data_IF_827874483183
#
_entry.id   IF_827874483183
#
_cell.length_a   1.000
_cell.length_b   1.000
_cell.length_c   1.000
_cell.angle_alpha   90.00
_cell.angle_beta   90.00
_cell.angle_gamma   90.00
#
_symmetry.space_group_name_H-M   'P 1'
#
loop_
_entity.id
_entity.type
_entity.pdbx_description
1 polymer ?
#
# COMPACT_ATOMS: atom_id res chain seq x y z
N UNK A 1 -20.39 -26.25 45.08
CA UNK A 1 -19.13 -26.38 43.86
C UNK A 1 -19.45 -27.22 43.13
N UNK A 2 -20.32 -27.35 42.41
CA UNK A 2 -20.76 -27.87 41.06
C UNK A 2 -21.16 -27.14 40.27
N UNK A 3 -21.02 -26.14 39.57
CA UNK A 3 -21.14 -25.05 38.53
C UNK A 3 -20.78 -24.80 37.86
N UNK A 4 -19.40 -24.72 38.08
CA UNK A 4 -18.10 -24.19 36.99
C UNK A 4 -17.98 -24.98 35.70
N UNK A 5 -18.12 -26.25 36.33
CA UNK A 5 -17.23 -27.22 35.45
C UNK A 5 -18.06 -27.78 34.10
N UNK A 6 -19.31 -27.16 34.14
CA UNK A 6 -20.18 -27.62 33.08
C UNK A 6 -20.34 -26.98 31.98
N UNK A 7 -19.77 -25.92 31.82
CA UNK A 7 -19.73 -24.78 30.21
C UNK A 7 -18.51 -25.15 29.69
N UNK A 8 -17.88 -26.37 29.98
CA UNK A 8 -16.76 -26.80 28.85
C UNK A 8 -16.56 -28.03 28.44
N UNK A 9 -18.19 -28.63 28.23
CA UNK A 9 -18.39 -29.61 27.81
C UNK A 9 -19.79 -30.01 27.04
N UNK A 10 -19.68 -28.70 26.17
CA UNK A 10 -21.00 -29.12 24.56
C UNK A 10 -19.78 -29.45 23.62
N UNK A 11 -20.51 -30.71 23.73
CA UNK A 11 -19.51 -32.00 22.89
C UNK A 11 -19.61 -31.34 21.53
N UNK A 12 -18.12 -31.23 21.09
CA UNK A 12 -17.57 -31.32 19.43
C UNK A 12 -17.30 -29.82 18.72
N UNK A 13 -17.13 -28.53 19.53
CA UNK A 13 -17.12 -27.13 18.92
C UNK A 13 -15.44 -27.29 19.11
N UNK A 14 -14.53 -27.87 18.05
CA UNK A 14 -13.17 -27.22 17.89
C UNK A 14 -12.75 -26.74 16.96
N UNK A 15 -12.72 -25.66 16.78
CA UNK A 15 -12.25 -24.72 15.06
C UNK A 15 -10.49 -25.04 15.25
N UNK A 16 -10.67 -26.01 14.26
CA UNK A 16 -9.35 -25.92 14.05
C UNK A 16 -8.36 -25.06 13.08
N UNK A 17 -7.51 -25.02 13.21
CA UNK A 17 -6.17 -24.14 12.43
C UNK A 17 -6.63 -24.32 10.88
N UNK A 18 -6.93 -25.47 10.51
CA UNK A 18 -7.15 -25.85 8.51
C UNK A 18 -7.72 -25.25 8.35
N UNK A 19 -8.98 -25.47 8.91
CA UNK A 19 -11.07 -24.70 8.83
C UNK A 19 -10.62 -23.33 8.85
N UNK A 20 -9.44 -22.73 9.86
CA UNK A 20 -9.52 -21.10 9.52
C UNK A 20 -8.51 -20.82 8.01
N UNK A 21 -7.49 -21.22 8.36
CA UNK A 21 -6.20 -21.23 7.25
C UNK A 21 -7.40 -21.36 5.67
N UNK A 22 -8.06 -22.74 5.27
CA UNK A 22 -8.56 -22.48 4.42
C UNK A 22 -9.96 -22.00 4.11
N UNK A 23 -10.76 -21.46 4.72
CA UNK A 23 -11.64 -19.97 5.10
C UNK A 23 -10.84 -18.53 4.57
N UNK A 24 -9.75 -18.57 5.03
CA UNK A 24 -8.69 -17.19 4.41
C UNK A 24 -8.43 -17.00 3.59
N UNK A 25 -7.76 -18.63 3.24
CA UNK A 25 -7.46 -18.98 1.00
C UNK A 25 -8.80 -18.63 0.60
N UNK A 26 -9.73 -19.19 0.96
CA UNK A 26 -10.63 -18.77 -0.16
C UNK A 26 -11.40 -17.68 -0.19
N UNK A 27 -11.14 -17.25 0.48
CA UNK A 27 -11.52 -15.10 0.80
C UNK A 27 -10.88 -14.77 -0.34
N UNK A 28 -9.39 -14.85 0.19
CA UNK A 28 -8.02 -14.06 -0.19
C UNK A 28 -8.46 -14.90 -1.92
N UNK A 29 -8.34 -15.87 -2.26
CA UNK A 29 -8.34 -16.27 -3.58
C UNK A 29 -9.91 -16.16 -4.39
N UNK A 30 -10.70 -15.39 -4.08
CA UNK A 30 -12.05 -15.55 -4.38
C UNK A 30 -12.62 -17.00 -5.09
N UNK A 31 -11.80 -17.90 -5.14
CA UNK A 31 -12.38 -19.05 -5.22
C UNK A 31 -11.60 -20.31 -4.47
N UNK A 32 -12.56 -21.43 -4.58
CA UNK A 32 -12.16 -22.52 -3.65
C UNK A 32 -10.94 -23.86 -4.68
N UNK A 33 -11.28 -23.61 -5.84
CA UNK A 33 -10.74 -24.37 -6.45
C UNK A 33 -8.67 -23.42 -6.36
N UNK A 34 -8.84 -22.46 -6.67
CA UNK A 34 -7.74 -21.51 -5.94
C UNK A 34 -6.89 -22.08 -4.69
N UNK A 35 -7.86 -21.83 -4.09
CA UNK A 35 -7.67 -21.60 -2.50
C UNK A 35 -7.07 -23.35 -2.13
N UNK A 36 -7.70 -24.27 -2.61
CA UNK A 36 -7.20 -25.76 -2.81
C UNK A 36 -5.66 -25.81 -3.46
N UNK A 37 -5.71 -25.96 -4.66
CA UNK A 37 -4.22 -25.33 -4.86
C UNK A 37 -2.98 -24.83 -4.14
N UNK A 38 -3.00 -23.56 -3.75
CA UNK A 38 -2.11 -22.98 -3.27
C UNK A 38 -2.33 -23.60 -1.78
N UNK A 39 -3.09 -24.56 -1.23
CA UNK A 39 -2.97 -25.46 -0.07
C UNK A 39 -2.77 -26.83 -0.35
N UNK A 40 -2.49 -26.91 -1.50
CA UNK A 40 -1.79 -28.09 -2.10
C UNK A 40 -2.67 -29.51 -1.18
N UNK A 41 -3.93 -29.09 -1.38
CA UNK A 41 -4.68 -30.33 -1.50
C UNK A 41 -6.22 -30.16 -2.40
N UNK A 42 -6.79 -31.09 -2.19
CA UNK A 42 -8.38 -31.27 -3.40
C UNK A 42 -9.89 -30.65 -2.70
N UNK A 43 -9.69 -29.50 -3.98
CA UNK A 43 -11.14 -28.53 -3.48
C UNK A 43 -12.09 -29.45 -2.52
N UNK A 44 -12.66 -30.69 -2.90
CA UNK A 44 -13.32 -31.50 -1.41
C UNK A 44 -13.03 -30.89 -0.36
N UNK A 45 -11.83 -30.90 0.00
CA UNK A 45 -10.72 -30.89 1.26
C UNK A 45 -10.80 -29.13 1.76
N UNK A 46 -10.96 -28.43 0.74
CA UNK A 46 -11.20 -27.02 1.78
C UNK A 46 -12.37 -26.48 1.38
N UNK A 47 -13.53 -27.21 0.83
CA UNK A 47 -14.91 -27.20 0.90
C UNK A 47 -15.48 -27.43 2.18
N UNK A 48 -14.87 -29.16 2.66
CA UNK A 48 -15.00 -29.53 3.89
C UNK A 48 -14.29 -28.96 5.23
N UNK A 49 -13.52 -28.18 5.22
CA UNK A 49 -13.28 -27.29 5.94
C UNK A 49 -13.39 -26.36 6.29
N UNK A 50 -14.04 -25.42 5.23
CA UNK A 50 -14.95 -24.14 5.01
C UNK A 50 -16.11 -24.46 6.14
N UNK A 51 -17.05 -25.85 5.51
CA UNK A 51 -18.59 -25.90 5.70
C UNK A 51 -18.08 -26.90 7.58
N UNK A 52 -17.28 -27.30 7.72
CA UNK A 52 -17.19 -27.76 9.27
C UNK A 52 -17.22 -26.29 9.81
N UNK A 53 -16.58 -25.39 9.53
CA UNK A 53 -16.14 -23.81 9.86
C UNK A 53 -17.47 -23.18 10.30
N UNK A 54 -18.12 -23.16 9.08
CA UNK A 54 -19.94 -22.05 9.36
C UNK A 54 -20.60 -23.35 10.08
N UNK A 55 -20.67 -24.31 10.34
CA UNK A 55 -21.34 -25.40 11.03
C UNK A 55 -20.74 -25.04 12.24
N UNK A 56 -19.92 -25.01 12.66
CA UNK A 56 -19.54 -24.67 14.23
C UNK A 56 -19.79 -23.17 14.90
N UNK A 57 -19.82 -22.41 13.73
CA UNK A 57 -20.08 -20.82 14.26
C UNK A 57 -21.82 -20.67 13.51
N UNK A 58 -22.54 -21.44 13.07
CA UNK A 58 -23.59 -21.73 13.44
C UNK A 58 -24.11 -20.84 12.15
N UNK A 59 -23.24 -20.04 11.05
CA UNK A 59 -23.39 -18.75 10.24
C UNK A 59 -23.11 -18.99 8.78
N UNK A 60 -23.62 -18.92 7.85
CA UNK A 60 -22.16 -18.74 6.75
C UNK A 60 -21.62 -17.54 6.55
N UNK A 61 -20.13 -18.15 6.67
CA UNK A 61 -19.03 -17.13 5.94
C UNK A 61 -18.57 -17.06 4.50
N UNK A 62 -19.06 -17.59 3.78
CA UNK A 62 -18.88 -17.78 2.12
C UNK A 62 -20.22 -17.59 1.39
N UNK A 63 -20.52 -16.41 0.69
CA UNK A 63 -21.96 -16.66 -0.39
C UNK A 63 -21.18 -17.24 -1.64
N UNK A 64 -22.24 -18.40 -2.35
CA UNK A 64 -21.91 -19.40 -2.99
C UNK A 64 -22.25 -18.82 -4.10
N UNK A 65 -23.21 -17.77 -3.76
CA UNK A 65 -24.63 -17.65 -5.14
C UNK A 65 -23.62 -16.98 -6.72
N UNK A 66 -22.43 -15.96 -6.21
CA UNK A 66 -21.88 -15.80 -7.20
C UNK A 66 -20.76 -16.48 -7.85
N UNK A 67 -20.18 -15.86 -8.93
CA UNK A 67 -19.16 -16.74 -9.72
C UNK A 67 -17.93 -16.89 -8.99
N UNK A 68 -17.79 -15.56 -8.22
CA UNK A 68 -16.41 -15.76 -7.04
C UNK A 68 -17.18 -15.56 -5.76
N UNK A 69 -16.42 -16.72 -4.65
CA UNK A 69 -16.47 -16.44 -3.39
C UNK A 69 -16.24 -15.59 -3.05
N UNK A 70 -17.35 -15.02 -2.19
CA UNK A 70 -17.23 -13.63 -1.28
C UNK A 70 -17.65 -13.72 -0.11
N UNK A 71 -16.54 -13.02 1.09
CA UNK A 71 -17.46 -13.73 2.49
C UNK A 71 -18.85 -12.64 2.26
N UNK A 72 -19.51 -13.42 3.26
CA UNK A 72 -20.65 -12.82 3.62
C UNK A 72 -20.57 -11.26 4.73
N UNK A 73 -21.28 -10.82 5.66
CA UNK A 73 -20.94 -9.78 6.66
C UNK A 73 -20.15 -10.44 7.70
N UNK A 74 -21.01 -11.80 7.94
CA UNK A 74 -20.40 -12.35 9.35
C UNK A 74 -19.23 -12.57 8.89
N UNK A 75 -19.14 -13.15 7.70
CA UNK A 75 -17.54 -13.81 6.73
C UNK A 75 -16.25 -12.79 6.93
N UNK A 76 -16.90 -11.15 6.82
CA UNK A 76 -16.07 -10.17 6.80
C UNK A 76 -15.50 -9.88 7.90
N UNK A 77 -16.47 -10.26 9.11
CA UNK A 77 -16.42 -9.86 10.48
C UNK A 77 -15.34 -10.78 11.04
N UNK A 78 -15.41 -11.78 10.64
CA UNK A 78 -14.36 -13.40 11.20
C UNK A 78 -13.18 -12.82 10.41
N UNK A 79 -12.98 -12.81 8.83
CA UNK A 79 -12.05 -12.68 8.25
C UNK A 79 -10.65 -11.65 9.13
N UNK A 80 -11.17 -10.95 9.73
CA UNK A 80 -9.98 -9.99 10.29
C UNK A 80 -9.56 -10.86 11.66
N UNK A 81 -10.05 -11.44 12.33
CA UNK A 81 -9.99 -12.24 13.46
C UNK A 81 -9.25 -13.32 13.11
N UNK A 82 -9.68 -14.07 11.91
CA UNK A 82 -9.16 -15.54 11.44
C UNK A 82 -7.57 -15.13 11.08
N UNK A 83 -7.33 -13.82 10.40
CA UNK A 83 -5.82 -13.46 10.23
C UNK A 83 -5.40 -13.43 11.56
N UNK A 84 -5.73 -12.87 11.95
CA UNK A 84 -5.30 -12.59 13.39
C UNK A 84 -4.73 -13.76 14.26
N UNK A 85 -5.64 -14.85 14.40
CA UNK A 85 -5.39 -15.64 15.17
C UNK A 85 -4.29 -16.53 14.25
N UNK A 86 -4.18 -16.64 12.81
CA UNK A 86 -3.11 -17.26 12.14
C UNK A 86 -1.69 -16.42 12.23
N UNK A 87 -1.97 -15.16 12.48
CA UNK A 87 -0.66 -14.43 12.60
C UNK A 87 0.01 -14.69 13.98
N UNK A 88 -0.91 -14.45 14.95
CA UNK A 88 -0.57 -14.74 16.33
C UNK A 88 0.19 -16.36 16.52
N UNK A 89 -0.50 -17.53 16.06
CA UNK A 89 -0.04 -18.50 15.74
C UNK A 89 1.94 -18.77 15.54
N UNK A 90 1.41 -17.49 14.57
CA UNK A 90 3.37 -18.09 13.96
C UNK A 90 3.73 -16.97 15.00
N UNK A 91 3.48 -16.11 15.16
CA UNK A 91 4.15 -15.34 16.24
C UNK A 91 4.44 -16.18 17.49
N UNK A 92 3.80 -16.81 18.11
CA UNK A 92 3.93 -17.90 19.27
C UNK A 92 5.09 -18.54 19.01
N UNK A 93 4.88 -19.42 17.49
CA UNK A 93 5.47 -20.21 17.27
C UNK A 93 7.10 -19.84 17.29
N UNK A 94 7.21 -18.76 16.55
CA UNK A 94 8.35 -17.58 16.36
C UNK A 94 9.26 -17.40 17.62
N UNK A 95 8.34 -17.17 18.68
CA UNK A 95 8.76 -16.66 19.83
C UNK A 95 9.41 -17.90 20.36
N UNK A 96 8.90 -18.86 20.60
CA UNK A 96 9.11 -20.35 21.29
C UNK A 96 10.95 -20.67 20.71
N UNK A 97 10.85 -20.77 19.07
CA UNK A 97 11.81 -21.02 18.15
C UNK A 97 13.06 -19.99 17.79
N UNK A 98 12.48 -18.87 18.18
CA UNK A 98 13.26 -17.74 17.71
C UNK A 98 14.85 -17.50 18.10
N UNK A 99 15.40 -18.67 19.44
CA UNK A 99 16.75 -18.45 19.64
C UNK A 99 17.15 -19.32 18.39
N UNK A 100 16.57 -19.50 17.67
CA UNK A 100 17.40 -19.81 16.16
C UNK A 100 17.00 -18.85 15.04
N UNK A 101 18.21 -18.17 14.86
CA UNK A 101 18.37 -17.02 13.84
C UNK A 101 17.69 -16.94 12.45
N UNK A 102 16.86 -17.55 11.79
CA UNK A 102 16.35 -17.89 10.80
C UNK A 102 14.75 -17.38 10.73
N UNK A 103 15.18 -15.99 10.42
CA UNK A 103 13.80 -15.08 9.79
C UNK A 103 13.78 -15.52 8.49
N UNK A 104 12.44 -15.87 8.36
CA UNK A 104 11.99 -15.72 6.56
C UNK A 104 10.17 -15.57 6.53
N UNK A 105 9.84 -15.98 5.45
CA UNK A 105 8.72 -15.33 4.74
C UNK A 105 8.83 -14.25 4.02
N UNK A 106 7.25 -14.20 3.33
CA UNK A 106 7.06 -13.56 2.21
C UNK A 106 6.15 -11.63 2.60
N UNK A 107 6.83 -10.85 2.96
CA UNK A 107 6.12 -9.17 2.65
C UNK A 107 5.55 -9.22 1.79
N UNK A 108 3.93 -8.86 1.80
CA UNK A 108 3.66 -7.96 0.71
C UNK A 108 3.32 -6.65 1.32
N UNK A 109 3.96 -6.10 -0.17
CA UNK A 109 3.85 -4.32 -0.09
C UNK A 109 2.98 -3.82 -1.10
N UNK A 110 2.29 -2.93 -1.26
CA UNK A 110 1.50 -2.14 -1.83
C UNK A 110 2.38 -0.68 -1.98
N UNK A 111 2.19 -0.47 -2.79
CA UNK A 111 3.14 0.79 -2.70
C UNK A 111 2.78 2.37 -3.81
N UNK A 112 2.84 3.30 -3.44
CA UNK A 112 2.52 4.00 -4.37
C UNK A 112 3.91 4.59 -5.31
N UNK A 113 3.69 4.96 -5.93
CA UNK A 113 4.74 5.27 -7.18
C UNK A 113 5.80 5.79 -7.01
N UNK A 114 5.97 6.93 -6.36
CA UNK A 114 7.08 7.31 -5.52
C UNK A 114 7.97 6.43 -4.58
N UNK A 115 7.30 6.18 -3.60
CA UNK A 115 7.87 4.73 -3.02
C UNK A 115 8.13 3.81 -2.98
N UNK A 116 7.53 2.81 -4.68
CA UNK A 116 8.06 2.52 -5.24
C UNK A 116 8.78 2.00 -5.70
N UNK A 117 9.57 3.77 -6.39
CA UNK A 117 10.53 3.74 -7.44
C UNK A 117 11.90 3.85 -6.64
N UNK A 118 11.76 4.75 -6.07
CA UNK A 118 13.16 5.53 -4.77
C UNK A 118 13.28 5.34 -3.22
N UNK A 119 11.92 4.84 -2.86
CA UNK A 119 12.27 4.42 -1.37
C UNK A 119 12.55 2.58 -1.42
N UNK A 120 11.59 1.90 -1.96
CA UNK A 120 11.98 0.72 -1.65
C UNK A 120 13.04 -0.07 -2.31
N UNK A 121 13.75 0.34 -3.20
CA UNK A 121 14.90 -0.67 -3.74
C UNK A 121 15.86 -0.27 -2.93
N UNK A 122 16.30 0.73 -2.72
CA UNK A 122 17.19 0.56 -1.32
C UNK A 122 17.00 -0.04 0.45
N UNK A 123 15.80 0.46 0.85
CA UNK A 123 14.90 -0.07 2.17
C UNK A 123 15.08 -1.50 1.87
N UNK A 124 14.78 -2.51 0.81
CA UNK A 124 14.72 -3.62 0.64
C UNK A 124 15.75 -4.10 0.26
N UNK A 125 17.49 -3.59 -0.04
CA UNK A 125 18.10 -4.16 -0.50
C UNK A 125 19.16 -4.02 1.36
N UNK A 126 18.58 -3.28 1.59
CA UNK A 126 19.60 -2.78 3.52
C UNK A 126 18.87 -3.90 4.03
N UNK A 127 17.57 -4.23 4.03
CA UNK A 127 16.63 -5.56 5.31
C UNK A 127 17.25 -6.79 4.46
N UNK A 128 16.99 -6.88 2.96
CA UNK A 128 17.95 -8.32 2.69
C UNK A 128 19.37 -8.63 2.92
N UNK A 129 19.73 -7.82 3.00
CA UNK A 129 21.61 -8.17 3.41
C UNK A 129 21.64 -8.72 4.66
N UNK A 130 20.95 -8.20 5.71
CA UNK A 130 20.32 -8.59 7.26
C UNK A 130 19.92 -9.92 7.57
N UNK A 131 18.39 -10.16 6.44
CA UNK A 131 17.46 -11.31 6.14
C UNK A 131 17.44 -11.85 5.28
N UNK A 132 18.51 -12.76 4.54
CA UNK A 132 18.68 -12.90 2.90
C UNK A 132 17.08 -14.02 2.98
N UNK A 133 16.45 -14.97 4.06
CA UNK A 133 15.28 -15.93 3.27
C UNK A 133 13.86 -14.59 3.91
N UNK A 134 14.04 -13.54 3.73
CA UNK A 134 12.72 -12.94 3.72
C UNK A 134 12.53 -12.28 2.06
N UNK A 135 11.39 -13.37 1.57
CA UNK A 135 11.26 -12.29 0.26
C UNK A 135 9.88 -10.96 0.08
N UNK A 136 10.14 -10.28 -0.95
CA UNK A 136 9.09 -9.63 -1.30
C UNK A 136 8.55 -9.56 -2.28
N UNK A 137 6.81 -9.28 -2.52
CA UNK A 137 5.99 -8.93 -3.48
C UNK A 137 5.75 -7.53 -3.47
N UNK A 138 5.76 -7.19 -4.19
CA UNK A 138 5.23 -5.44 -4.37
C UNK A 138 4.71 -5.83 -5.72
N UNK A 139 3.72 -4.41 -5.27
CA UNK A 139 2.65 -3.83 -5.99
C UNK A 139 2.42 -2.49 -5.77
N UNK A 140 2.39 -1.87 -7.27
CA UNK A 140 2.60 -0.41 -7.42
C UNK A 140 1.13 -0.41 -7.58
N UNK A 141 0.51 0.94 -6.89
CA UNK A 141 -1.05 1.53 -7.58
C UNK A 141 -0.64 3.11 -7.15
N UNK A 142 -1.91 3.71 -7.57
CA UNK A 142 -1.85 5.32 -7.25
C UNK A 142 -1.94 5.03 -5.32
N UNK A 143 -2.01 6.13 -4.74
CA UNK A 143 -1.63 6.27 -3.24
C UNK A 143 -3.52 6.20 -2.40
N UNK A 144 -4.61 5.96 -3.29
CA UNK A 144 -5.95 5.87 -2.81
C UNK A 144 -6.15 4.54 -2.74
N UNK A 145 -5.66 3.62 -4.31
CA UNK A 145 -5.91 2.39 -4.07
C UNK A 145 -5.04 1.51 -3.59
N UNK A 146 -3.80 2.23 -2.62
CA UNK A 146 -2.94 1.65 -1.92
C UNK A 146 -3.41 1.44 -0.47
N UNK A 147 -4.22 2.70 -0.04
CA UNK A 147 -4.88 2.87 1.11
C UNK A 147 -6.21 1.76 1.17
N UNK A 148 -7.21 1.64 0.00
CA UNK A 148 -7.98 0.82 -0.09
C UNK A 148 -7.82 -0.72 0.56
N UNK A 149 -6.41 -0.76 -0.57
CA UNK A 149 -5.90 -2.45 -0.43
C UNK A 149 -5.62 -2.79 1.01
N UNK A 150 -4.73 -1.86 1.67
CA UNK A 150 -4.41 -1.78 2.88
C UNK A 150 -6.38 -2.49 4.01
N UNK A 151 -6.84 -1.67 3.69
CA UNK A 151 -8.22 -2.17 4.39
C UNK A 151 -8.67 -3.08 3.97
N UNK A 152 -8.53 -3.66 3.23
CA UNK A 152 -8.82 -4.95 2.68
C UNK A 152 -7.90 -6.32 2.79
N UNK A 153 -6.89 -5.56 3.45
CA UNK A 153 -5.82 -6.61 3.98
C UNK A 153 -5.44 -7.40 3.18
N UNK A 154 -4.98 -6.58 1.32
CA UNK A 154 -4.75 -7.45 0.64
C UNK A 154 -2.96 -7.42 0.30
N UNK A 155 -2.22 -6.50 1.15
CA UNK A 155 -0.83 -6.49 1.64
C UNK A 155 -1.24 -5.97 3.30
N UNK A 156 0.36 -6.81 3.64
CA UNK A 156 0.66 -6.07 4.99
C UNK A 156 0.78 -4.76 5.15
N UNK A 157 2.21 -4.32 4.54
CA UNK A 157 3.03 -3.00 4.63
C UNK A 157 2.20 -2.46 3.12
N UNK A 158 1.39 -1.04 3.51
CA UNK A 158 1.59 0.08 2.56
C UNK A 158 2.32 1.02 2.66
N UNK A 159 3.56 1.77 1.27
CA UNK A 159 3.73 2.68 1.33
C UNK A 159 3.08 4.06 0.28
N UNK A 160 2.84 5.38 1.25
CA UNK A 160 1.78 6.32 0.63
C UNK A 160 2.44 7.97 0.85
N UNK A 161 2.05 8.71 0.13
CA UNK A 161 2.54 9.92 -0.01
C UNK A 161 0.70 10.55 0.87
N UNK A 162 0.18 10.18 1.12
CA UNK A 162 -1.35 10.76 2.10
C UNK A 162 -1.37 10.06 2.93
N UNK A 163 -2.41 10.59 3.98
CA UNK A 163 -3.12 10.31 5.09
C UNK A 163 -4.51 10.12 4.20
N UNK A 164 -5.53 9.40 5.29
CA UNK A 164 -6.72 9.44 5.52
C UNK A 164 -7.85 8.63 5.84
N UNK A 165 -7.42 7.30 6.09
CA UNK A 165 -8.41 6.30 5.73
C UNK A 165 -8.56 5.96 7.39
N UNK A 166 -9.72 6.08 7.78
CA UNK A 166 -9.68 5.23 9.27
C UNK A 166 -9.80 3.89 9.21
N UNK A 167 -8.89 3.27 10.40
CA UNK A 167 -8.55 1.90 10.56
C UNK A 167 -7.40 1.69 10.08
N UNK A 168 -6.58 2.72 9.06
CA UNK A 168 -4.76 2.51 9.55
C UNK A 168 -3.84 3.31 10.33
N UNK A 169 -2.97 2.67 10.83
CA UNK A 169 -1.67 3.01 11.09
C UNK A 169 -0.54 3.79 10.29
N UNK A 170 0.08 4.69 10.51
CA UNK A 170 0.87 5.99 9.69
C UNK A 170 2.16 5.96 10.04
N UNK A 171 3.46 5.70 10.12
CA UNK A 171 4.90 5.84 10.13
C UNK A 171 5.01 6.48 9.42
N UNK A 172 5.66 8.15 9.64
CA UNK A 172 6.04 8.90 9.55
C UNK A 172 7.37 8.43 8.55
N UNK A 173 7.74 8.53 7.11
CA UNK A 173 9.07 8.38 7.08
C UNK A 173 9.77 9.78 6.86
N UNK A 174 9.90 10.52 5.99
CA UNK A 174 10.37 12.09 5.47
C UNK A 174 9.74 12.74 5.15
N UNK A 175 10.23 13.62 4.72
CA UNK A 175 9.25 14.83 3.94
C UNK A 175 10.01 15.28 2.59
N UNK A 176 9.36 15.67 1.71
CA UNK A 176 9.51 15.95 0.47
C UNK A 176 9.04 16.96 0.08
N UNK A 177 9.91 17.73 -0.82
CA UNK A 177 9.97 18.84 -1.37
C UNK A 177 9.16 18.57 -2.68
N UNK A 178 8.58 19.53 -4.02
CA UNK A 178 7.70 19.32 -4.80
C UNK A 178 8.48 20.47 -5.75
N UNK A 179 9.00 19.91 -7.14
CA UNK A 179 9.60 20.80 -8.39
C UNK A 179 8.89 21.25 -9.26
N UNK A 180 8.77 22.19 -10.42
CA UNK A 180 8.20 22.15 -11.59
C UNK A 180 9.59 21.66 -12.50
N UNK A 181 9.02 20.77 -12.98
CA UNK A 181 10.06 20.49 -14.25
C UNK A 181 9.78 20.92 -15.71
N UNK A 182 9.93 21.66 -16.57
CA UNK A 182 10.03 22.40 -17.81
C UNK A 182 10.69 22.18 -18.74
N UNK A 183 10.18 21.69 -20.38
CA UNK A 183 11.41 21.50 -21.20
C UNK A 183 12.36 22.87 -21.15
N UNK A 184 13.79 22.67 -21.84
CA UNK A 184 14.37 23.45 -22.08
C UNK A 184 13.99 24.08 -23.73
N UNK A 185 12.94 24.96 -23.39
CA UNK A 185 12.26 25.70 -24.49
C UNK A 185 12.01 27.22 -24.15
N UNK A 186 12.28 27.74 -25.09
CA UNK A 186 12.24 29.39 -24.73
C UNK A 186 10.65 29.84 -24.39
N UNK A 187 9.56 29.17 -24.58
CA UNK A 187 8.64 29.20 -23.78
C UNK A 187 8.66 29.32 -22.58
N UNK A 188 9.35 28.58 -22.23
CA UNK A 188 9.47 28.10 -20.59
C UNK A 188 10.57 29.31 -19.58
N UNK A 189 11.24 29.75 -20.73
CA UNK A 189 12.00 30.69 -19.62
C UNK A 189 11.95 31.83 -18.61
N UNK A 190 10.12 32.40 -18.38
CA UNK A 190 9.47 33.24 -17.85
C UNK A 190 9.58 32.04 -16.51
N UNK A 191 9.55 31.06 -16.05
CA UNK A 191 9.94 29.92 -15.01
C UNK A 191 11.11 30.01 -14.73
N UNK A 192 12.40 30.10 -15.05
CA UNK A 192 13.05 30.36 -14.84
C UNK A 192 14.11 30.89 -13.47
N UNK A 193 12.73 31.50 -13.29
CA UNK A 193 12.54 32.92 -12.27
C UNK A 193 12.62 32.26 -10.95
N UNK A 194 13.78 31.52 -9.94
CA UNK A 194 13.26 30.97 -8.74
C UNK A 194 13.40 31.95 -7.50
N UNK A 195 12.42 31.62 -6.43
CA UNK A 195 11.25 30.56 -6.77
C UNK A 195 9.61 31.65 -6.91
N UNK A 196 9.58 30.15 -8.13
CA UNK A 196 8.38 30.17 -8.67
C UNK A 196 6.88 30.32 -7.86
N UNK A 197 5.85 30.88 -7.75
CA UNK A 197 4.89 30.46 -6.96
C UNK A 197 4.17 29.19 -7.85
N UNK A 198 3.02 28.60 -7.29
CA UNK A 198 2.78 27.22 -8.50
C UNK A 198 1.54 27.56 -9.54
N UNK A 199 1.05 29.00 -8.61
CA UNK A 199 0.23 29.67 -10.02
C UNK A 199 0.53 29.58 -11.52
N UNK A 200 2.11 30.34 -11.46
CA UNK A 200 2.99 30.91 -12.52
C UNK A 200 2.71 29.62 -13.58
N UNK A 201 2.72 28.73 -13.11
CA UNK A 201 2.54 27.35 -14.12
C UNK A 201 1.10 27.22 -15.12
N UNK A 202 -0.03 27.75 -14.54
CA UNK A 202 -1.13 27.55 -15.04
C UNK A 202 -1.18 28.25 -16.39
N UNK A 203 -0.21 29.36 -17.22
CA UNK A 203 -0.08 29.88 -18.54
C UNK A 203 0.26 28.93 -18.71
N UNK A 204 0.91 27.88 -18.85
CA UNK A 204 2.06 27.24 -19.69
C UNK A 204 0.94 25.60 -19.80
N UNK A 205 1.38 25.08 -21.16
CA UNK A 205 1.07 23.42 -21.13
C UNK A 205 1.52 22.45 -19.87
N UNK A 206 0.47 21.97 -19.26
CA UNK A 206 0.74 21.08 -18.18
C UNK A 206 0.56 19.31 -18.55
N UNK A 207 1.50 18.46 -18.05
CA UNK A 207 1.43 17.36 -17.63
C UNK A 207 0.70 17.15 -16.08
N UNK A 208 -0.40 16.34 -16.51
CA UNK A 208 -0.88 15.81 -14.84
C UNK A 208 -0.89 14.34 -14.91
N UNK A 209 -0.80 14.28 -13.26
CA UNK A 209 -1.02 13.07 -12.75
C UNK A 209 -2.49 12.43 -12.69
N UNK A 210 -2.43 11.05 -12.95
CA UNK A 210 -3.78 10.67 -12.31
C UNK A 210 -4.48 10.66 -11.01
N UNK A 211 -5.89 11.02 -11.25
CA UNK A 211 -6.55 11.28 -10.00
C UNK A 211 -6.27 11.28 -8.77
N UNK A 212 -5.94 9.81 -8.59
CA UNK A 212 -5.36 9.15 -7.50
C UNK A 212 -4.22 9.19 -7.03
N UNK A 213 -3.43 10.50 -7.66
CA UNK A 213 -2.13 10.28 -7.47
C UNK A 213 -1.92 11.33 -5.99
N UNK A 214 -1.65 11.60 -5.35
CA UNK A 214 -1.23 12.34 -3.98
C UNK A 214 -0.55 13.95 -4.55
N UNK A 215 0.76 13.55 -5.56
CA UNK A 215 0.99 14.58 -5.98
C UNK A 215 -0.02 15.54 -6.53
N UNK A 216 -0.32 15.07 -7.70
CA UNK A 216 -1.81 16.03 -8.33
C UNK A 216 -3.03 16.23 -7.09
N UNK A 217 -3.14 15.68 -6.22
CA UNK A 217 -4.16 16.30 -4.94
C UNK A 217 -3.94 17.42 -4.43
N UNK A 218 -1.85 17.41 -4.23
CA UNK A 218 -1.49 18.12 -3.25
C UNK A 218 -1.44 19.70 -4.30
N UNK A 219 -1.26 19.53 -5.84
CA UNK A 219 -1.21 20.64 -6.88
C UNK A 219 -2.29 20.92 -6.87
N UNK A 220 -3.68 20.29 -7.23
CA UNK A 220 -4.89 20.79 -6.95
C UNK A 220 -5.31 21.45 -5.87
N UNK A 221 -4.93 21.09 -4.50
CA UNK A 221 -5.06 22.31 -3.20
C UNK A 221 -4.64 23.35 -3.31
N UNK A 222 -3.51 23.07 -3.71
CA UNK A 222 -2.60 24.72 -3.83
C UNK A 222 -3.29 25.65 -4.50
N UNK A 223 -3.59 25.12 -6.03
CA UNK A 223 -3.90 25.69 -6.89
C UNK A 223 -5.63 26.67 -6.59
N UNK A 224 -6.32 26.16 -5.83
CA UNK A 224 -7.61 26.34 -5.52
C UNK A 224 -7.44 27.36 -4.53
N UNK A 225 -6.62 27.04 -3.47
CA UNK A 225 -6.12 28.07 -2.16
C UNK A 225 -5.63 28.93 -2.68
N UNK A 226 -4.94 29.55 -3.87
CA UNK A 226 -4.32 30.47 -4.90
C UNK A 226 -5.42 30.91 -5.47
N UNK A 227 -7.02 30.45 -5.94
CA UNK A 227 -7.94 30.95 -6.53
C UNK A 227 -8.12 30.67 -7.74
N UNK A 228 -7.02 29.51 -8.51
CA UNK A 228 -7.07 29.42 -9.83
C UNK A 228 -7.91 28.03 -9.84
N UNK A 229 -9.10 28.22 -10.95
CA UNK A 229 -9.70 26.93 -11.27
C UNK A 229 -8.94 25.67 -12.12
N UNK A 230 -9.38 24.45 -11.54
CA UNK A 230 -8.47 23.17 -12.12
C UNK A 230 -9.08 22.93 -13.73
N UNK A 231 -10.04 23.90 -14.48
CA UNK A 231 -11.08 23.85 -15.92
C UNK A 231 -9.98 24.69 -16.41
N UNK A 232 -9.98 26.12 -16.15
CA UNK A 232 -9.04 26.83 -16.53
C UNK A 232 -7.59 26.39 -16.78
N UNK A 233 -6.95 25.57 -16.55
CA UNK A 233 -5.48 24.75 -16.57
C UNK A 233 -5.30 23.89 -18.00
N UNK A 234 -4.37 24.10 -18.90
CA UNK A 234 -3.97 23.95 -20.30
C UNK A 234 -3.63 22.57 -19.85
N UNK A 235 -4.66 21.61 -19.55
CA UNK A 235 -3.75 19.93 -19.07
C UNK A 235 -3.81 19.13 -20.40
N UNK A 236 -2.47 19.03 -21.30
CA UNK A 236 -2.23 18.54 -22.69
C UNK A 236 -2.18 17.06 -22.38
N UNK A 237 -1.70 16.62 -21.26
CA UNK A 237 -1.45 14.96 -21.08
C UNK A 237 -1.72 14.57 -19.12
N UNK A 238 -2.37 13.39 -19.49
CA UNK A 238 -2.58 12.68 -17.82
C UNK A 238 -1.80 11.41 -18.05
N UNK A 239 -0.42 11.30 -17.04
CA UNK A 239 -0.15 10.06 -16.53
C UNK A 239 0.02 9.24 -15.46
N UNK A 240 0.39 8.36 -15.74
CA UNK A 240 0.17 7.31 -14.12
C UNK A 240 1.08 7.03 -13.63
N UNK A 241 2.53 7.63 -13.63
CA UNK A 241 3.80 7.30 -13.47
C UNK A 241 4.88 8.12 -13.81
N UNK A 242 6.32 8.65 -12.91
CA UNK A 242 6.95 9.28 -13.16
C UNK A 242 7.70 9.36 -14.23
N UNK A 243 7.82 8.60 -14.47
CA UNK A 243 8.86 8.12 -15.82
C UNK A 243 7.97 7.97 -16.95
N UNK A 244 6.72 7.88 -17.39
CA UNK A 244 5.93 8.78 -18.47
C UNK A 244 6.06 10.29 -18.12
N UNK A 245 5.53 10.61 -17.18
CA UNK A 245 5.71 11.95 -16.88
C UNK A 245 6.89 12.64 -16.96
N UNK A 246 7.95 12.20 -16.74
CA UNK A 246 9.59 13.14 -17.16
C UNK A 246 10.00 12.97 -18.51
N UNK A 247 8.93 11.35 -19.30
CA UNK A 247 9.34 11.15 -21.14
C UNK A 247 8.69 12.35 -21.38
N UNK A 248 7.36 13.27 -20.89
CA UNK A 248 6.96 14.06 -21.78
C UNK A 248 6.81 15.03 -21.55
N UNK A 249 7.57 15.64 -20.65
CA UNK A 249 8.85 16.82 -20.46
C UNK A 249 9.58 16.67 -21.29
N UNK A 250 10.58 16.23 -21.22
CA UNK A 250 11.71 15.48 -22.41
C UNK A 250 11.27 15.72 -23.73
N UNK A 251 10.23 15.45 -23.81
CA UNK A 251 9.55 16.08 -25.54
C UNK A 251 9.06 17.34 -25.79
N UNK A 252 8.68 17.81 -24.95
CA UNK A 252 8.68 19.23 -25.02
C UNK A 252 6.98 19.57 -24.86
N UNK A 253 6.20 18.77 -24.33
CA UNK A 253 5.28 18.66 -24.35
C UNK A 253 4.31 19.86 -23.47
N UNK A 254 5.13 19.90 -22.24
CA UNK A 254 4.48 20.52 -20.92
C UNK A 254 5.38 20.64 -20.17
N UNK A 255 5.08 21.35 -19.27
CA UNK A 255 5.70 21.65 -17.35
C UNK A 255 4.94 20.32 -17.10
N UNK A 256 5.73 20.07 -15.41
CA UNK A 256 4.98 18.91 -15.10
C UNK A 256 5.61 19.55 -13.39
N UNK A 257 4.56 19.34 -12.11
CA UNK A 257 4.95 19.27 -10.58
C UNK A 257 5.73 17.59 -10.22
N UNK A 258 6.94 17.56 -9.96
CA UNK A 258 7.33 16.25 -9.26
C UNK A 258 7.78 16.34 -7.92
N UNK A 259 8.02 15.17 -7.35
CA UNK A 259 8.65 15.19 -6.48
C UNK A 259 10.36 15.63 -6.65
N UNK A 260 10.96 16.63 -5.48
CA UNK A 260 12.56 16.83 -6.40
C UNK A 260 13.92 15.75 -5.47
N UNK A 261 13.20 14.71 -4.94
CA UNK A 261 13.58 13.45 -4.89
C UNK A 261 13.32 12.65 -6.17
N UNK A 262 12.92 12.77 -6.91
CA UNK A 262 12.09 11.40 -8.27
C UNK A 262 12.56 12.27 -8.88
N UNK A 263 13.87 13.63 -8.69
CA UNK A 263 14.92 14.02 -10.15
C UNK A 263 16.31 13.70 -9.85
N UNK A 264 16.95 13.10 -11.12
CA UNK A 264 18.25 12.19 -11.36
C UNK A 264 18.54 13.52 -11.69
N UNK A 265 19.88 12.84 -11.68
CA UNK A 265 21.49 14.19 -11.86
C UNK A 265 21.15 14.38 -13.49
N UNK A 266 20.29 13.18 -14.40
CA UNK A 266 20.67 13.30 -15.68
C UNK A 266 19.85 13.92 -16.00
N UNK A 267 18.71 13.58 -15.52
CA UNK A 267 17.18 14.74 -15.73
C UNK A 267 17.79 15.91 -15.84
N UNK A 268 18.27 16.94 -15.43
CA UNK A 268 18.77 18.32 -15.63
C UNK A 268 19.51 18.78 -16.88
N UNK A 269 19.87 17.57 -17.80
CA UNK A 269 20.45 17.57 -18.94
C UNK A 269 19.12 18.31 -19.99
N UNK A 270 17.81 17.31 -19.83
CA UNK A 270 16.72 17.78 -20.79
C UNK A 270 15.39 18.71 -20.33
N UNK A 271 15.45 18.56 -19.10
CA UNK A 271 14.85 19.89 -18.79
C UNK A 271 15.20 20.29 -17.39
N UNK A 272 14.49 21.90 -17.15
CA UNK A 272 15.13 22.91 -16.01
C UNK A 272 14.05 22.09 -14.90
N UNK A 273 14.68 22.51 -13.71
CA UNK A 273 13.83 21.58 -12.54
C UNK A 273 14.08 22.88 -11.56
N UNK A 274 13.00 23.81 -11.69
CA UNK A 274 12.60 25.29 -10.75
C UNK A 274 12.00 24.91 -9.66
N UNK A 275 12.91 25.06 -8.69
CA UNK A 275 12.16 25.38 -7.02
C UNK A 275 10.81 26.14 -7.20
N UNK A 276 9.79 25.80 -6.34
CA UNK A 276 8.66 26.26 -6.05
C UNK A 276 8.09 27.09 -4.58
N UNK A 277 8.05 28.54 -4.73
CA UNK A 277 7.75 29.25 -3.37
C UNK A 277 7.38 28.63 -2.40
N UNK A 278 7.84 28.31 -1.55
CA UNK A 278 7.58 27.16 -0.60
C UNK A 278 6.85 28.06 0.34
N UNK A 279 5.35 27.35 0.15
CA UNK A 279 3.92 27.57 0.58
C UNK A 279 3.39 26.72 1.73
N UNK A 280 5.21 26.13 2.68
CA UNK A 280 4.33 25.45 3.75
C UNK A 280 4.19 23.97 3.47
N UNK A 281 4.14 24.09 2.46
CA UNK A 281 3.29 22.30 2.14
C UNK A 281 4.37 21.11 1.64
N UNK A 282 5.38 21.22 2.80
CA UNK A 282 5.77 19.84 2.72
C UNK A 282 4.87 18.75 2.46
N UNK A 283 5.20 17.76 1.43
CA UNK A 283 4.69 16.20 1.34
C UNK A 283 5.63 15.26 2.28
N UNK A 284 4.52 14.61 2.87
CA UNK A 284 4.76 13.23 3.48
C UNK A 284 4.65 11.99 3.16
N UNK A 285 5.97 11.36 3.46
CA UNK A 285 5.79 9.93 2.77
C UNK A 285 5.49 8.81 4.41
N UNK A 286 4.61 7.60 4.25
CA UNK A 286 4.51 7.06 5.24
C UNK A 286 3.95 5.68 4.63
N UNK A 287 4.73 4.72 5.77
CA UNK A 287 4.64 3.11 6.13
C UNK A 287 3.08 3.18 6.32
N UNK A 288 2.26 2.26 6.50
CA UNK A 288 0.39 2.41 6.63
C UNK A 288 0.37 0.73 6.89
N UNK A 289 -0.34 0.48 7.43
CA UNK A 289 -0.53 -0.59 7.92
C UNK A 289 -2.32 -0.67 8.47
N UNK A 290 -2.87 -2.39 8.47
CA UNK A 290 -3.91 -2.20 8.84
C UNK A 290 -4.60 -2.65 10.60
N UNK A 291 -4.60 -1.48 11.47
CA UNK A 291 -4.74 -1.52 12.71
C UNK A 291 -5.05 -2.64 13.50
N UNK A 292 -6.33 -3.45 13.15
CA UNK A 292 -6.73 -4.11 13.51
C UNK A 292 -6.30 -5.71 13.19
N UNK A 293 -5.14 -5.85 11.91
CA UNK A 293 -4.08 -6.87 11.92
C UNK A 293 -3.25 -6.84 12.50
N UNK A 294 -2.76 -8.04 13.40
CA UNK A 294 -1.23 -8.29 13.87
C UNK A 294 -0.64 -8.98 12.86
N UNK A 295 0.46 -8.24 12.37
CA UNK A 295 2.04 -8.53 11.71
C UNK A 295 2.41 -9.88 12.49
N UNK A 296 2.85 -10.81 11.20
CA UNK A 296 3.53 -11.73 11.20
C UNK A 296 5.25 -11.15 11.96
N UNK A 297 5.74 -12.02 12.61
CA UNK A 297 6.99 -11.66 12.97
C UNK A 297 7.77 -10.90 11.99
N UNK A 298 8.27 -11.99 10.71
CA UNK A 298 8.54 -11.05 9.70
C UNK A 298 8.65 -9.53 9.22
N UNK A 299 6.96 -9.55 9.20
CA UNK A 299 6.29 -7.62 8.99
C UNK A 299 6.78 -6.73 9.98
N UNK A 300 6.74 -7.51 11.72
CA UNK A 300 6.84 -6.71 12.81
C UNK A 300 8.35 -6.43 12.35
N UNK A 301 9.35 -7.35 12.26
CA UNK A 301 10.64 -6.75 12.43
C UNK A 301 10.81 -6.14 10.90
N UNK A 302 10.18 -5.79 10.04
CA UNK A 302 10.42 -4.72 8.76
C UNK A 302 10.09 -3.91 9.20
N UNK A 303 8.66 -3.59 10.13
CA UNK A 303 7.88 -2.49 10.39
C UNK A 303 9.14 -1.37 11.14
N UNK A 304 9.72 -2.68 12.33
CA UNK A 304 10.64 -1.99 13.35
C UNK A 304 11.73 -1.41 12.79
N UNK A 305 12.15 -2.10 11.29
CA UNK A 305 13.92 -1.81 10.79
C UNK A 305 13.41 -0.43 9.86
N UNK A 306 12.30 -0.45 9.33
CA UNK A 306 11.82 0.71 8.52
C UNK A 306 12.19 2.12 9.98
N UNK A 307 11.40 2.11 10.72
CA UNK A 307 11.00 3.10 11.49
C UNK A 307 12.32 3.43 12.45
N UNK A 308 12.94 2.68 12.42
CA UNK A 308 14.67 3.14 13.05
C UNK A 308 15.58 3.49 11.51
N UNK A 309 15.26 3.05 10.76
CA UNK A 309 15.55 3.88 9.96
C UNK A 309 15.70 5.13 9.08
N UNK A 310 14.25 5.72 9.39
CA UNK A 310 13.81 6.79 8.96
C UNK A 310 13.73 8.07 10.88
N UNK A 311 14.17 7.20 11.88
CA UNK A 311 14.42 7.96 13.01
C UNK A 311 15.71 9.05 12.65
#
# INVERSE_FOLDING_TARGET
MKTQTAILREKGRNMDFRQIEAYVNVVKQKSFSKAAYISNVKQPTISAHVNALEKEMGVKLIDRTHREARPTPEGQLFYDYAINMINLRETATYSIKGFQKNINGLIRIHASNFPAEYILPKLIKSFSDLYPNVKFQIEQYDSKQVLENMLENKAEIGFTGVKGSYGLAYIPLFEDELVVIAPKDKQYEGLIKEPIKVSEIADYPLIFREQGSGTRKLLEAILVRDGIQLDELNVVVTVNNNAMLKRFVKSGMGAAIISKCAVEKEDKDFFHVIEIDNLGVKRKFYLTYNKKITGTPTVNLFKSFVEDGFK
#
